data_IF_238117071619
#
_entry.id   IF_238117071619
#
_cell.length_a   1.000
_cell.length_b   1.000
_cell.length_c   1.000
_cell.angle_alpha   90.00
_cell.angle_beta   90.00
_cell.angle_gamma   90.00
#
_symmetry.space_group_name_H-M   'P 1'
#
loop_
_entity.id
_entity.type
_entity.pdbx_description
1 polymer ?
#
# COMPACT_ATOMS: atom_id res chain seq x y z
N UNK A 1 14.54 1.17 15.34
CA UNK A 1 15.74 1.61 14.10
C UNK A 1 15.14 1.65 13.23
N UNK A 2 13.75 0.94 12.64
CA UNK A 2 13.25 1.34 11.00
C UNK A 2 12.95 3.14 11.18
N UNK A 3 12.82 3.92 12.37
CA UNK A 3 12.33 5.47 12.91
C UNK A 3 13.48 5.97 12.08
N UNK A 4 14.74 5.61 12.56
CA UNK A 4 15.96 6.16 12.21
C UNK A 4 16.83 6.32 10.81
N UNK A 5 16.63 5.00 10.26
CA UNK A 5 16.79 4.87 9.03
C UNK A 5 15.35 5.64 7.77
N UNK A 6 14.52 5.84 8.33
CA UNK A 6 13.19 6.62 7.67
C UNK A 6 13.76 8.09 7.98
N UNK A 7 13.90 8.52 9.13
CA UNK A 7 14.63 9.78 9.48
C UNK A 7 15.79 10.36 8.54
N UNK A 8 17.24 9.10 8.35
CA UNK A 8 17.79 9.91 7.59
C UNK A 8 17.59 9.30 6.52
N UNK A 9 16.77 8.57 5.43
CA UNK A 9 16.41 8.81 4.44
C UNK A 9 15.81 9.92 3.75
N UNK A 10 15.03 10.45 4.99
CA UNK A 10 14.09 11.79 4.24
C UNK A 10 15.21 12.70 4.27
N UNK A 11 16.54 12.85 5.57
CA UNK A 11 17.13 13.94 5.27
C UNK A 11 17.85 14.08 4.05
N UNK A 12 18.47 12.79 3.65
CA UNK A 12 18.84 13.02 2.63
C UNK A 12 17.89 13.12 1.19
N UNK A 13 16.64 12.95 1.05
CA UNK A 13 15.94 13.07 0.25
C UNK A 13 15.85 14.56 0.07
N UNK A 14 15.41 15.14 1.24
CA UNK A 14 15.46 16.38 1.52
C UNK A 14 16.48 17.18 0.71
N UNK A 15 17.89 17.08 1.08
CA UNK A 15 18.92 17.67 0.76
C UNK A 15 19.15 17.67 -0.81
N UNK A 16 18.73 16.13 -1.53
CA UNK A 16 18.88 16.06 -2.76
C UNK A 16 17.75 16.96 -3.39
N UNK A 17 16.71 16.99 -2.85
CA UNK A 17 15.60 18.23 -3.45
C UNK A 17 16.29 19.59 -3.32
N UNK A 18 16.86 20.02 -2.63
CA UNK A 18 17.69 21.38 -2.35
C UNK A 18 18.45 21.45 -2.70
N UNK A 19 19.00 21.22 -3.20
CA UNK A 19 20.67 20.67 -4.44
C UNK A 19 19.98 21.10 -5.66
N UNK A 20 18.76 20.12 -6.44
CA UNK A 20 17.71 20.46 -7.50
C UNK A 20 17.58 21.65 -7.77
N UNK A 21 17.19 22.58 -6.78
CA UNK A 21 15.95 23.55 -6.43
C UNK A 21 17.64 24.47 -7.02
N UNK A 22 18.52 24.50 -6.25
CA UNK A 22 19.34 25.58 -6.42
C UNK A 22 20.36 25.42 -7.84
N UNK A 23 20.13 23.92 -8.28
CA UNK A 23 20.99 23.85 -9.84
C UNK A 23 20.75 25.00 -10.84
N UNK A 24 19.06 25.07 -10.40
CA UNK A 24 18.97 25.67 -11.65
C UNK A 24 19.04 27.54 -11.81
N UNK A 25 19.72 27.81 -10.29
CA UNK A 25 20.22 29.37 -10.26
C UNK A 25 21.42 29.42 -10.11
N UNK A 26 21.87 28.38 -9.87
CA UNK A 26 23.74 28.27 -9.37
C UNK A 26 24.59 27.84 -10.34
N UNK A 27 23.77 27.35 -11.26
CA UNK A 27 24.56 26.36 -12.46
C UNK A 27 25.79 25.65 -12.21
N UNK A 28 24.93 24.34 -11.14
CA UNK A 28 25.56 23.67 -10.50
C UNK A 28 26.16 22.09 -11.06
N UNK A 29 27.48 21.63 -11.82
CA UNK A 29 27.77 20.88 -12.25
C UNK A 29 26.67 19.62 -11.47
N UNK A 30 26.29 18.88 -13.09
CA UNK A 30 25.81 17.68 -12.78
C UNK A 30 26.79 16.25 -11.93
N UNK A 31 27.66 16.16 -12.23
CA UNK A 31 28.38 15.43 -11.57
C UNK A 31 28.42 15.95 -10.06
N UNK A 32 27.97 17.30 -9.91
CA UNK A 32 27.98 17.55 -7.97
C UNK A 32 26.66 17.32 -7.55
N UNK A 33 25.39 17.18 -8.35
CA UNK A 33 23.81 17.00 -7.92
C UNK A 33 23.84 15.09 -8.21
N UNK A 34 24.37 14.39 -9.22
CA UNK A 34 25.04 13.18 -9.25
C UNK A 34 25.24 12.60 -7.55
N UNK A 35 26.53 13.14 -7.30
CA UNK A 35 26.94 12.97 -6.09
C UNK A 35 26.26 13.04 -5.07
N UNK A 36 25.61 14.15 -4.59
CA UNK A 36 24.69 14.02 -3.55
C UNK A 36 23.37 13.59 -3.64
N UNK A 37 22.93 12.96 -4.98
CA UNK A 37 21.45 12.36 -5.01
C UNK A 37 22.09 10.62 -3.94
N UNK A 38 23.47 9.90 -4.59
CA UNK A 38 23.82 8.86 -4.09
C UNK A 38 23.43 8.58 -2.76
N UNK A 39 23.47 9.07 -1.88
CA UNK A 39 23.12 8.56 -0.21
C UNK A 39 21.34 8.37 -0.51
N UNK A 40 20.89 9.16 -0.81
CA UNK A 40 19.47 8.93 -1.05
C UNK A 40 18.93 8.19 -1.72
N UNK A 41 19.96 7.74 -3.22
CA UNK A 41 19.27 6.69 -3.94
C UNK A 41 19.81 5.08 -3.01
N UNK A 42 20.95 5.10 -3.08
CA UNK A 42 21.53 3.70 -2.04
C UNK A 42 20.74 3.75 -0.86
N UNK A 43 20.12 4.82 -0.10
CA UNK A 43 19.05 4.44 1.10
C UNK A 43 17.30 4.02 0.68
N UNK A 44 17.04 4.75 -0.61
CA UNK A 44 15.93 4.54 -1.19
C UNK A 44 15.79 2.58 -1.31
N UNK A 45 17.19 1.93 -2.14
CA UNK A 45 17.41 0.73 -3.02
C UNK A 45 16.95 0.21 -1.71
N UNK A 46 17.66 0.65 -0.40
CA UNK A 46 18.05 -0.76 0.76
C UNK A 46 16.54 -0.64 1.39
N UNK A 47 16.04 0.42 1.50
CA UNK A 47 14.35 0.37 2.00
C UNK A 47 13.53 -0.15 0.98
N UNK A 48 13.66 -0.40 -0.06
CA UNK A 48 13.17 -0.93 -1.18
C UNK A 48 13.42 -2.65 -0.87
N UNK A 49 14.37 -3.32 -1.00
CA UNK A 49 14.80 -4.21 -0.86
C UNK A 49 14.09 -5.29 0.72
N UNK A 50 14.81 -4.18 1.55
CA UNK A 50 14.19 -4.11 3.26
C UNK A 50 12.49 -4.49 3.02
N UNK A 51 11.63 -3.80 2.39
CA UNK A 51 10.38 -3.88 2.22
C UNK A 51 9.82 -4.91 1.51
N UNK A 52 10.63 -5.06 0.57
CA UNK A 52 9.98 -6.65 -0.39
C UNK A 52 10.28 -7.34 0.29
N UNK A 53 11.94 -7.84 1.21
CA UNK A 53 11.89 -9.28 2.34
C UNK A 53 10.70 -9.03 2.87
N UNK A 54 10.40 -8.08 3.81
CA UNK A 54 9.54 -8.41 4.75
C UNK A 54 8.15 -8.70 4.05
N UNK A 55 7.64 -8.28 3.00
CA UNK A 55 5.92 -8.47 2.33
C UNK A 55 6.63 -9.78 2.19
N UNK A 56 7.55 -9.98 1.42
CA UNK A 56 8.04 -12.09 1.42
C UNK A 56 6.94 -12.67 2.39
N UNK A 57 7.87 -12.53 3.08
CA UNK A 57 8.19 -13.24 4.75
C UNK A 57 6.23 -13.23 4.76
N UNK A 58 6.18 -12.20 4.77
CA UNK A 58 4.68 -12.09 5.14
C UNK A 58 3.67 -13.18 4.79
N UNK A 59 3.87 -12.96 2.91
CA UNK A 59 3.19 -13.87 2.36
C UNK A 59 3.48 -15.18 2.11
N UNK A 60 4.19 -15.94 2.43
CA UNK A 60 5.03 -17.17 3.04
C UNK A 60 3.99 -17.32 4.35
N UNK A 61 4.17 -16.85 5.66
CA UNK A 61 3.59 -17.13 6.62
C UNK A 61 2.11 -17.19 6.17
N UNK A 62 1.44 -16.03 5.42
CA UNK A 62 0.12 -16.13 5.22
C UNK A 62 -0.56 -17.44 4.46
N UNK A 63 0.27 -17.92 3.38
CA UNK A 63 0.45 -19.04 2.90
C UNK A 63 0.39 -20.37 3.63
N UNK A 64 1.00 -20.08 4.82
CA UNK A 64 1.57 -21.29 5.72
C UNK A 64 0.08 -21.66 6.88
N UNK A 65 -0.31 -20.25 7.28
CA UNK A 65 -2.07 -20.59 7.63
C UNK A 65 -2.93 -20.45 6.80
N UNK A 66 -2.45 -21.37 5.98
CA UNK A 66 -4.13 -21.12 5.11
C UNK A 66 -4.85 -19.79 3.92
N UNK A 67 -4.60 -19.20 4.65
CA UNK A 67 -5.30 -17.72 4.10
C UNK A 67 -4.54 -17.30 2.57
N UNK A 68 -5.07 -17.73 1.37
CA UNK A 68 -4.99 -18.10 0.13
C UNK A 68 -5.36 -16.81 -0.42
N UNK A 69 -6.60 -16.42 0.20
CA UNK A 69 -6.84 -15.08 -0.45
C UNK A 69 -5.99 -13.97 -0.44
N UNK A 70 -5.77 -13.89 1.16
CA UNK A 70 -4.56 -12.74 2.06
C UNK A 70 -3.39 -12.66 0.94
N UNK A 71 -2.56 -14.23 0.73
CA UNK A 71 -1.35 -14.38 0.12
C UNK A 71 -1.50 -13.97 -1.04
N UNK A 72 -3.04 -14.19 -2.10
CA UNK A 72 -3.09 -13.81 -3.05
C UNK A 72 -3.08 -12.39 -3.22
N UNK A 73 -3.80 -11.57 -2.50
CA UNK A 73 -3.42 -9.95 -2.83
C UNK A 73 -1.97 -9.08 -2.62
N UNK A 74 -1.55 -9.69 -1.61
CA UNK A 74 -0.27 -9.51 -1.14
C UNK A 74 0.62 -9.48 -2.03
N UNK A 75 0.71 -10.91 -2.76
CA UNK A 75 1.42 -10.99 -3.66
C UNK A 75 1.48 -10.43 -5.46
N UNK A 76 0.22 -10.18 -5.65
CA UNK A 76 -0.39 -9.37 -6.69
C UNK A 76 0.63 -8.00 -6.69
N UNK A 77 0.32 -7.36 -5.30
CA UNK A 77 0.32 -6.14 -4.48
C UNK A 77 2.44 -5.81 -5.01
N UNK A 78 2.99 -7.20 -4.67
CA UNK A 78 4.20 -6.92 -4.91
C UNK A 78 4.92 -6.95 -6.18
N UNK A 79 4.02 -7.80 -7.20
CA UNK A 79 4.28 -7.59 -8.28
C UNK A 79 3.89 -6.29 -8.88
N UNK A 80 2.98 -5.32 -8.61
CA UNK A 80 3.07 -3.77 -8.89
C UNK A 80 4.05 -3.41 -8.24
N UNK A 81 4.23 -3.42 -6.96
CA UNK A 81 5.82 -2.72 -6.55
C UNK A 81 6.91 -2.84 -6.96
N UNK A 82 7.31 -4.21 -7.46
CA UNK A 82 8.07 -4.92 -8.12
C UNK A 82 8.74 -4.17 -9.76
N UNK A 83 7.18 -3.94 -10.13
CA UNK A 83 6.93 -2.95 -11.31
C UNK A 83 7.28 -1.42 -11.75
N UNK A 84 6.51 -0.81 -10.42
CA UNK A 84 7.08 0.50 -10.06
C UNK A 84 8.48 0.83 -9.82
N UNK A 85 9.03 -0.35 -9.50
CA UNK A 85 10.48 0.19 -9.29
C UNK A 85 11.48 1.08 -10.52
N UNK A 86 11.64 -0.08 -11.99
CA UNK A 86 11.89 0.28 -12.93
C UNK A 86 11.47 2.26 -13.35
N UNK A 87 10.16 2.44 -13.23
CA UNK A 87 9.36 3.98 -13.09
C UNK A 87 10.03 4.65 -12.50
N UNK A 88 10.46 4.41 -11.14
CA UNK A 88 11.59 5.36 -10.21
C UNK A 88 12.65 5.78 -10.19
N UNK A 89 13.44 4.60 -11.05
CA UNK A 89 14.58 4.67 -11.48
C UNK A 89 14.74 5.50 -12.68
N UNK A 90 13.90 5.43 -13.56
CA UNK A 90 14.01 6.51 -15.08
C UNK A 90 13.08 7.95 -14.07
N UNK A 91 12.43 8.04 -13.61
CA UNK A 91 12.20 9.32 -12.82
C UNK A 91 13.26 10.13 -12.33
N UNK A 92 14.18 9.25 -11.58
CA UNK A 92 15.37 9.99 -11.27
C UNK A 92 16.08 10.07 -12.01
N UNK A 93 16.46 9.06 -13.40
CA UNK A 93 17.46 9.82 -14.11
C UNK A 93 16.89 10.78 -14.96
N UNK A 94 15.71 10.75 -15.46
CA UNK A 94 15.06 11.86 -15.72
C UNK A 94 15.55 13.01 -15.43
N UNK A 95 15.79 13.23 -14.11
CA UNK A 95 15.78 14.30 -12.69
C UNK A 95 17.26 14.83 -12.96
N UNK A 96 18.25 13.91 -13.05
CA UNK A 96 19.79 13.95 -12.86
C UNK A 96 19.84 14.42 -14.65
N UNK A 97 19.23 13.97 -15.43
CA UNK A 97 20.41 14.08 -16.87
C UNK A 97 19.51 15.73 -17.59
N UNK A 98 18.40 16.52 -16.81
CA UNK A 98 17.49 17.20 -17.31
C UNK A 98 18.08 18.02 -18.28
N UNK A 99 17.66 17.67 -19.61
CA UNK A 99 17.93 18.06 -20.65
C UNK A 99 17.63 19.61 -20.72
N UNK A 100 16.50 19.97 -20.51
CA UNK A 100 16.08 21.68 -20.50
C UNK A 100 16.96 22.50 -20.06
N UNK A 101 17.91 22.06 -19.10
CA UNK A 101 19.21 22.97 -18.35
C UNK A 101 20.27 23.47 -19.09
N UNK A 102 20.47 23.71 -20.73
CA UNK A 102 20.88 24.20 -21.49
C UNK A 102 20.87 24.57 -22.59
N UNK A 103 19.43 24.85 -22.85
CA UNK A 103 19.39 25.51 -23.73
C UNK A 103 17.40 26.32 -23.55
N UNK A 104 17.05 27.14 -23.83
CA UNK A 104 15.48 27.49 -24.37
C UNK A 104 15.02 27.01 -25.57
N UNK A 105 15.09 25.55 -25.79
CA UNK A 105 14.59 24.77 -26.54
C UNK A 105 13.40 24.76 -26.08
N UNK A 106 11.70 25.16 -26.59
CA UNK A 106 10.61 25.28 -26.89
C UNK A 106 10.01 24.58 -25.49
N UNK A 107 9.81 25.70 -24.42
CA UNK A 107 8.62 26.03 -23.50
C UNK A 107 7.97 24.83 -23.73
N UNK A 108 7.14 24.57 -24.97
CA UNK A 108 6.49 23.42 -24.97
C UNK A 108 7.19 21.68 -24.90
N UNK A 109 8.32 21.65 -25.10
CA UNK A 109 8.48 19.96 -24.54
C UNK A 109 9.68 19.91 -23.12
N UNK A 110 9.64 21.40 -22.78
CA UNK A 110 9.98 21.63 -21.35
C UNK A 110 9.12 21.34 -20.40
N UNK A 111 7.58 21.42 -20.54
CA UNK A 111 6.62 21.86 -19.81
C UNK A 111 6.15 19.93 -19.88
N UNK A 112 5.74 18.99 -21.28
CA UNK A 112 5.86 17.51 -21.35
C UNK A 112 6.55 16.54 -20.45
N UNK A 113 7.96 17.09 -20.56
CA UNK A 113 9.29 16.09 -19.84
C UNK A 113 8.97 16.83 -18.13
N UNK A 114 8.68 17.90 -17.66
CA UNK A 114 8.80 18.58 -16.64
C UNK A 114 8.06 18.09 -15.49
N UNK A 115 6.77 18.23 -16.41
CA UNK A 115 5.28 17.89 -15.44
C UNK A 115 4.79 16.56 -15.93
N UNK A 116 4.58 16.43 -17.45
CA UNK A 116 3.68 15.09 -18.13
C UNK A 116 4.37 13.82 -18.08
N UNK A 117 5.47 13.84 -17.79
CA UNK A 117 6.04 11.86 -17.81
C UNK A 117 5.66 11.57 -16.34
N UNK A 118 6.23 12.79 -15.14
CA UNK A 118 5.77 12.18 -13.91
C UNK A 118 4.50 12.12 -13.86
N UNK A 119 2.89 12.82 -14.10
CA UNK A 119 1.93 12.69 -14.24
C UNK A 119 1.52 11.18 -14.86
N UNK A 120 1.97 11.06 -15.93
CA UNK A 120 1.68 9.88 -16.35
C UNK A 120 2.29 8.50 -15.65
N UNK A 121 3.76 8.46 -15.56
CA UNK A 121 4.16 7.30 -14.43
C UNK A 121 3.22 7.33 -13.46
N UNK A 122 3.22 8.40 -12.68
CA UNK A 122 1.95 8.56 -11.32
C UNK A 122 0.50 8.23 -11.61
N UNK A 123 -0.15 8.05 -12.84
CA UNK A 123 -1.74 7.94 -13.27
C UNK A 123 -1.35 6.14 -13.94
N UNK A 124 0.23 5.40 -14.37
CA UNK A 124 0.06 4.51 -14.55
C UNK A 124 -0.02 3.14 -13.02
N UNK A 125 0.58 4.38 -12.33
CA UNK A 125 0.70 3.35 -10.75
C UNK A 125 -0.77 3.53 -9.88
N UNK A 126 -1.16 4.47 -10.41
CA UNK A 126 -2.24 4.71 -9.79
C UNK A 126 -3.31 3.66 -9.74
N UNK A 127 -3.75 3.75 -11.87
CA UNK A 127 -4.29 3.09 -11.98
C UNK A 127 -3.88 1.37 -11.59
N UNK A 128 -3.22 1.14 -11.73
CA UNK A 128 -2.23 -0.33 -11.38
C UNK A 128 -2.74 -0.69 -9.98
N UNK A 129 -2.25 -0.11 -9.31
CA UNK A 129 -3.10 0.10 -7.73
C UNK A 129 -4.04 0.11 -7.55
N UNK A 130 -5.44 0.20 -8.35
CA UNK A 130 -7.09 0.52 -8.05
C UNK A 130 -6.88 -1.00 -8.65
N UNK A 131 -6.63 -1.23 -10.05
CA UNK A 131 -6.86 -2.69 -10.28
C UNK A 131 -6.24 -3.95 -9.57
N UNK A 132 -5.18 -3.67 -8.95
CA UNK A 132 -5.12 -4.55 -7.83
C UNK A 132 -6.04 -4.75 -6.57
N UNK A 133 -6.86 -3.57 -6.25
CA UNK A 133 -7.34 -2.98 -5.14
C UNK A 133 -8.86 -3.13 -5.42
N UNK A 134 -9.07 -3.09 -6.42
CA UNK A 134 -10.57 -3.50 -6.79
C UNK A 134 -11.23 -4.97 -6.19
N UNK A 135 -12.70 -4.70 -5.43
CA UNK A 135 -13.11 -5.84 -4.80
C UNK A 135 -13.17 -6.58 -5.48
N UNK A 136 -13.11 -7.96 -5.50
CA UNK A 136 -13.62 -9.08 -6.22
C UNK A 136 -13.94 -9.73 -5.12
N UNK A 137 -15.66 -10.41 -6.25
CA UNK A 137 -16.72 -10.63 -5.77
C UNK A 137 -16.50 -11.95 -5.11
N UNK A 138 -15.63 -12.11 -5.16
CA UNK A 138 -14.77 -13.70 -4.44
C UNK A 138 -14.57 -13.37 -3.23
N UNK A 139 -13.70 -12.02 -2.76
CA UNK A 139 -13.85 -11.73 -1.32
C UNK A 139 -14.99 -11.57 -0.66
N UNK A 140 -15.75 -10.95 -1.09
CA UNK A 140 -17.14 -10.75 -0.34
C UNK A 140 -17.63 -11.53 0.76
N UNK A 141 -17.39 -13.04 0.74
CA UNK A 141 -17.48 -13.92 1.82
C UNK A 141 -16.49 -14.02 2.85
N UNK A 142 -15.29 -13.31 2.65
CA UNK A 142 -14.39 -13.78 3.99
C UNK A 142 -14.14 -12.51 5.22
N UNK A 143 -15.14 -11.32 4.78
CA UNK A 143 -15.49 -10.21 5.31
C UNK A 143 -16.43 -10.71 6.86
N UNK A 144 -17.31 -11.34 6.55
CA UNK A 144 -18.30 -12.53 7.36
C UNK A 144 -17.74 -13.58 8.04
N UNK A 145 -17.10 -14.11 8.47
CA UNK A 145 -16.68 -14.89 8.97
C UNK A 145 -16.24 -14.68 10.24
N UNK A 146 -16.80 -14.06 11.20
CA UNK A 146 -16.35 -13.93 12.79
C UNK A 146 -15.41 -15.64 13.19
N UNK A 147 -14.07 -15.48 13.35
CA UNK A 147 -13.70 -16.46 14.06
C UNK A 147 -13.93 -16.38 15.60
N UNK A 148 -15.38 -17.03 15.75
CA UNK A 148 -15.21 -17.25 17.20
C UNK A 148 -16.60 -17.73 18.04
N UNK A 149 -17.53 -17.91 17.34
CA UNK A 149 -18.73 -18.64 17.74
C UNK A 149 -19.98 -19.70 17.21
N UNK A 150 -19.14 -20.86 16.69
CA UNK A 150 -20.02 -22.19 16.39
C UNK A 150 -20.22 -22.76 17.84
N UNK A 151 -20.50 -22.34 18.74
CA UNK A 151 -21.18 -22.47 19.99
C UNK A 151 -22.37 -21.72 20.02
N UNK A 152 -22.27 -20.78 19.86
CA UNK A 152 -23.77 -19.62 20.14
C UNK A 152 -24.85 -20.05 19.31
N UNK A 153 -24.84 -20.98 18.01
CA UNK A 153 -25.76 -20.75 16.72
C UNK A 153 -26.56 -21.69 17.14
N UNK A 154 -26.88 -22.54 18.31
CA UNK A 154 -27.94 -23.32 18.68
C UNK A 154 -28.75 -23.18 19.27
N UNK A 155 -28.78 -22.39 20.53
CA UNK A 155 -29.33 -21.59 21.60
C UNK A 155 -30.12 -20.30 21.25
N UNK A 156 -30.32 -20.09 20.37
CA UNK A 156 -31.73 -18.81 19.86
C UNK A 156 -32.81 -20.51 19.05
N UNK A 157 -33.05 -21.38 20.16
CA UNK A 157 -34.13 -21.62 19.92
C UNK A 157 -34.92 -21.34 20.86
N UNK A 158 -35.96 -20.54 20.38
CA UNK A 158 -36.79 -19.76 21.40
C UNK A 158 -37.72 -20.85 21.83
N UNK A 159 -37.19 -20.93 23.36
CA UNK A 159 -37.93 -21.85 24.05
C UNK A 159 -39.25 -21.20 24.55
N UNK A 160 -40.18 -21.15 23.78
CA UNK A 160 -41.74 -21.12 24.42
C UNK A 160 -42.00 -21.64 24.91
N UNK A 161 -41.56 -21.55 26.32
CA UNK A 161 -42.18 -22.09 27.42
C UNK A 161 -44.08 -21.73 27.37
N UNK A 162 -44.51 -22.72 26.84
CA UNK A 162 -46.02 -22.66 27.33
C UNK A 162 -46.30 -22.30 28.73
N UNK A 163 -46.36 -21.66 29.31
CA UNK A 163 -46.73 -21.34 30.87
C UNK A 163 -48.06 -22.39 30.48
N UNK A 164 -48.12 -23.31 31.04
CA UNK A 164 -49.24 -24.44 31.23
C UNK A 164 -49.82 -23.96 32.43
N UNK A 165 -50.96 -23.26 32.32
CA UNK A 165 -51.69 -22.73 33.67
C UNK A 165 -52.05 -24.10 34.40
N UNK A 166 -52.03 -24.11 35.87
CA UNK A 166 -52.31 -24.88 36.30
C UNK A 166 -54.14 -25.89 36.31
N UNK A 167 -54.54 -26.63 35.49
CA UNK A 167 -55.79 -26.73 35.92
C UNK A 167 -56.35 -27.15 37.60
N UNK A 168 -57.03 -26.09 37.62
CA UNK A 168 -57.80 -25.93 38.94
C UNK A 168 -59.09 -27.01 38.98
N UNK A 169 -58.60 -27.91 38.71
CA UNK A 169 -59.68 -29.12 39.34
C UNK A 169 -59.50 -29.03 40.56
N UNK A 170 -60.55 -29.13 41.53
CA UNK A 170 -60.79 -29.64 42.90
C UNK A 170 -61.92 -28.47 44.08
N UNK A 171 -62.78 -28.84 44.16
CA UNK A 171 -63.62 -29.18 45.22
C UNK A 171 -63.70 -28.37 46.66
N UNK A 172 -65.48 -28.15 47.05
CA UNK A 172 -66.00 -28.31 48.20
C UNK A 172 -67.31 -27.35 47.92
N UNK A 173 -68.43 -28.04 47.81
CA UNK A 173 -68.91 -28.93 48.96
C UNK A 173 -69.94 -27.65 49.22
N UNK A 174 -71.36 -28.07 49.78
CA UNK A 174 -72.50 -27.59 50.19
C UNK A 174 -73.27 -26.38 49.68
N UNK A 175 -74.41 -26.05 49.80
CA UNK A 175 -75.71 -27.42 50.18
C UNK A 175 -76.58 -27.37 48.71
#
# INVERSE_FOLDING_TARGET
MIHVVLALYSACAFNSKIVQAYRLRHALSSAFVAMNAVPAIVLAVSVFIWTHRELFRMIESLKARQQSATAWLFASSQIAFAMAAPGGVFVALATLLDPTAAGTSTWANHWMYADGIFQLVFFLLLFGAMAIWFPRHELTGYEYEQPGNEEAGQMIGIMEEVEALPDEEGEAAHE
#
